data_IF_850671715171
#
_entry.id   IF_850671715171
#
_cell.length_a   1.000
_cell.length_b   1.000
_cell.length_c   1.000
_cell.angle_alpha   90.00
_cell.angle_beta   90.00
_cell.angle_gamma   90.00
#
_symmetry.space_group_name_H-M   'P 1'
#
loop_
_entity.id
_entity.type
_entity.pdbx_description
1 polymer ?
#
# COMPACT_ATOMS: atom_id res chain seq x y z
N UNK A 1 -64.22 -22.68 -26.23
CA UNK A 1 -63.50 -21.74 -26.84
C UNK A 1 -63.11 -20.68 -25.98
N UNK A 2 -64.43 -19.98 -25.48
CA UNK A 2 -64.28 -18.84 -24.60
C UNK A 2 -63.71 -18.96 -23.44
N UNK A 3 -63.95 -20.24 -22.53
CA UNK A 3 -62.95 -20.61 -21.68
C UNK A 3 -61.79 -20.64 -21.64
N UNK A 4 -61.13 -21.42 -22.65
CA UNK A 4 -59.80 -21.94 -22.88
C UNK A 4 -59.04 -20.33 -23.24
N UNK A 5 -59.41 -19.60 -23.67
CA UNK A 5 -58.83 -18.37 -24.01
C UNK A 5 -58.96 -17.29 -23.08
N UNK A 6 -60.04 -17.28 -22.40
CA UNK A 6 -60.14 -16.79 -20.54
C UNK A 6 -59.02 -17.40 -19.80
N UNK A 7 -58.39 -18.30 -19.54
CA UNK A 7 -57.77 -19.55 -18.87
C UNK A 7 -56.24 -18.89 -19.13
N UNK A 8 -55.75 -19.35 -20.36
CA UNK A 8 -55.33 -18.38 -20.84
C UNK A 8 -54.52 -17.01 -21.01
N UNK A 9 -55.59 -16.40 -21.27
CA UNK A 9 -55.44 -14.87 -20.40
C UNK A 9 -55.02 -14.36 -19.61
N UNK A 10 -55.64 -15.00 -18.54
CA UNK A 10 -55.57 -15.07 -16.81
C UNK A 10 -54.37 -15.66 -16.71
N UNK A 11 -53.89 -16.63 -16.80
CA UNK A 11 -52.21 -17.46 -16.47
C UNK A 11 -51.62 -16.62 -16.96
N UNK A 12 -51.29 -15.81 -18.29
CA UNK A 12 -50.44 -15.44 -18.92
C UNK A 12 -50.40 -13.81 -18.00
N UNK A 13 -51.47 -13.44 -17.72
CA UNK A 13 -51.34 -11.96 -16.96
C UNK A 13 -50.59 -12.02 -15.36
N UNK A 14 -50.78 -13.46 -14.84
CA UNK A 14 -49.93 -13.68 -13.88
C UNK A 14 -48.51 -14.11 -13.64
N UNK A 15 -47.94 -14.56 -14.80
CA UNK A 15 -46.63 -14.54 -14.73
C UNK A 15 -45.82 -12.71 -14.92
N UNK A 16 -46.50 -12.49 -16.41
CA UNK A 16 -46.07 -10.83 -16.54
C UNK A 16 -46.07 -9.88 -15.33
N UNK A 17 -47.04 -10.38 -14.71
CA UNK A 17 -46.94 -9.45 -13.17
C UNK A 17 -45.50 -9.49 -12.06
N UNK A 18 -45.38 -11.19 -12.53
CA UNK A 18 -44.53 -11.77 -10.88
C UNK A 18 -43.09 -12.27 -11.30
N UNK A 19 -42.80 -11.67 -12.98
CA UNK A 19 -41.71 -12.01 -13.28
C UNK A 19 -41.26 -10.91 -14.16
N UNK A 20 -39.59 -10.43 -14.04
CA UNK A 20 -39.38 -8.96 -13.81
C UNK A 20 -38.98 -8.88 -15.70
N UNK A 21 -39.38 -7.62 -16.06
CA UNK A 21 -39.67 -7.27 -17.05
C UNK A 21 -38.39 -7.57 -18.07
N UNK A 22 -37.19 -7.59 -18.65
CA UNK A 22 -36.14 -7.85 -18.68
C UNK A 22 -36.21 -9.71 -18.85
N UNK A 23 -36.21 -10.53 -17.79
CA UNK A 23 -36.47 -11.66 -17.88
C UNK A 23 -37.62 -12.46 -18.43
N UNK A 24 -38.66 -11.55 -18.41
CA UNK A 24 -39.90 -11.82 -19.61
C UNK A 24 -39.55 -11.56 -21.14
N UNK A 25 -38.42 -10.42 -21.24
CA UNK A 25 -38.14 -10.21 -22.63
C UNK A 25 -37.40 -11.52 -23.31
N UNK A 26 -36.19 -11.84 -22.62
CA UNK A 26 -35.97 -12.66 -23.38
C UNK A 26 -36.59 -14.34 -23.56
N UNK A 27 -37.56 -14.30 -22.72
CA UNK A 27 -38.59 -15.61 -22.71
C UNK A 27 -39.40 -15.49 -23.85
N UNK A 28 -40.10 -14.15 -23.74
CA UNK A 28 -41.67 -14.39 -24.33
C UNK A 28 -41.51 -14.86 -25.78
N UNK A 29 -41.00 -14.54 -26.38
CA UNK A 29 -40.92 -15.32 -28.38
C UNK A 29 -40.93 -17.09 -27.76
N UNK A 30 -39.87 -17.40 -27.13
CA UNK A 30 -40.28 -18.85 -27.02
C UNK A 30 -41.59 -19.31 -26.31
N UNK A 31 -41.72 -18.45 -25.46
CA UNK A 31 -43.09 -19.16 -24.78
C UNK A 31 -44.05 -19.13 -25.10
N UNK A 32 -43.97 -17.93 -26.37
CA UNK A 32 -45.89 -17.76 -26.78
C UNK A 32 -45.92 -18.73 -27.81
N UNK A 33 -44.83 -19.12 -28.36
CA UNK A 33 -44.45 -20.34 -29.74
C UNK A 33 -44.96 -21.86 -28.78
N UNK A 34 -44.37 -21.81 -27.28
CA UNK A 34 -44.61 -23.14 -26.74
C UNK A 34 -43.78 -23.85 -26.63
N UNK A 35 -41.89 -23.11 -27.12
CA UNK A 35 -40.82 -23.38 -27.14
C UNK A 35 -40.36 -23.28 -25.76
N UNK A 36 -41.22 -23.72 -24.45
CA UNK A 36 -41.26 -23.82 -23.10
C UNK A 36 -39.20 -24.18 -22.91
N UNK A 37 -39.03 -25.16 -23.09
CA UNK A 37 -37.31 -25.49 -22.98
C UNK A 37 -36.91 -24.68 -23.50
N UNK A 38 -36.87 -24.03 -24.71
CA UNK A 38 -36.23 -22.67 -25.38
C UNK A 38 -36.20 -21.25 -24.22
N UNK A 39 -37.44 -21.13 -23.68
CA UNK A 39 -37.92 -20.60 -22.78
C UNK A 39 -37.13 -19.99 -21.42
N UNK A 40 -36.96 -21.77 -21.05
CA UNK A 40 -35.74 -21.47 -19.87
C UNK A 40 -34.48 -21.44 -19.88
N UNK A 41 -33.79 -22.32 -21.22
CA UNK A 41 -32.34 -21.73 -21.22
C UNK A 41 -32.27 -20.97 -21.43
N UNK A 42 -32.73 -19.72 -22.47
CA UNK A 42 -32.70 -18.02 -22.53
C UNK A 42 -32.88 -17.38 -21.50
N UNK A 43 -33.73 -17.99 -20.24
CA UNK A 43 -33.86 -17.05 -19.17
C UNK A 43 -32.33 -17.50 -18.34
N UNK A 44 -31.44 -18.87 -18.47
CA UNK A 44 -30.76 -19.17 -17.51
C UNK A 44 -29.31 -18.43 -17.79
N UNK A 45 -29.28 -18.51 -19.30
CA UNK A 45 -28.29 -17.73 -19.94
C UNK A 45 -28.36 -16.20 -19.83
N UNK A 46 -29.16 -15.17 -19.66
CA UNK A 46 -29.28 -13.87 -19.13
C UNK A 46 -28.88 -13.92 -17.84
N UNK A 47 -29.49 -15.03 -17.17
CA UNK A 47 -28.72 -14.81 -15.82
C UNK A 47 -27.38 -14.86 -15.63
N UNK A 48 -26.64 -16.13 -16.89
CA UNK A 48 -25.28 -15.61 -16.62
C UNK A 48 -24.42 -14.49 -17.20
N UNK A 49 -25.49 -13.83 -18.06
CA UNK A 49 -24.62 -12.41 -18.55
C UNK A 49 -24.72 -11.94 -17.63
N UNK A 50 -25.99 -11.60 -17.09
CA UNK A 50 -25.96 -10.52 -15.54
C UNK A 50 -24.57 -10.27 -14.72
N UNK A 51 -24.30 -11.69 -13.99
CA UNK A 51 -23.37 -12.20 -13.46
C UNK A 51 -21.98 -12.16 -13.93
N UNK A 52 -21.53 -11.87 -15.06
CA UNK A 52 -20.58 -11.60 -15.76
C UNK A 52 -20.13 -10.48 -16.22
N UNK A 53 -21.55 -9.85 -16.09
CA UNK A 53 -21.71 -7.83 -16.38
C UNK A 53 -21.13 -7.23 -15.08
N UNK A 54 -21.93 -7.83 -14.08
CA UNK A 54 -21.60 -7.50 -12.46
C UNK A 54 -20.53 -7.52 -12.42
N UNK A 55 -20.20 -9.01 -12.25
CA UNK A 55 -18.44 -9.65 -11.57
C UNK A 55 -17.10 -9.40 -12.61
N UNK A 56 -17.01 -8.66 -13.54
CA UNK A 56 -16.65 -8.57 -14.87
C UNK A 56 -15.49 -10.16 -14.88
N UNK A 57 -16.04 -10.97 -14.53
CA UNK A 57 -15.38 -12.12 -14.72
C UNK A 57 -15.98 -12.80 -16.41
N UNK A 58 -14.84 -13.41 -16.78
CA UNK A 58 -14.85 -14.13 -18.08
C UNK A 58 -15.20 -15.36 -17.87
N UNK A 59 -15.64 -16.14 -17.07
CA UNK A 59 -16.27 -17.50 -16.79
C UNK A 59 -17.61 -18.17 -17.17
N UNK A 60 -18.01 -18.89 -17.56
CA UNK A 60 -19.19 -19.35 -18.09
C UNK A 60 -19.92 -20.49 -16.36
N UNK A 61 -21.14 -20.22 -16.65
CA UNK A 61 -21.81 -21.55 -15.75
C UNK A 61 -21.42 -21.57 -14.57
N UNK A 62 -21.42 -23.27 -13.96
CA UNK A 62 -20.52 -23.44 -12.34
C UNK A 62 -19.56 -22.37 -11.99
N UNK A 63 -18.39 -22.63 -12.87
CA UNK A 63 -17.26 -21.52 -12.27
C UNK A 63 -17.71 -20.54 -12.68
N UNK A 64 -18.66 -19.54 -12.87
CA UNK A 64 -18.72 -18.44 -12.97
C UNK A 64 -19.35 -18.08 -11.81
N UNK A 65 -20.26 -18.85 -11.17
CA UNK A 65 -21.07 -19.26 -10.50
C UNK A 65 -20.64 -19.30 -8.54
N UNK A 66 -19.51 -19.99 -9.01
CA UNK A 66 -18.20 -20.34 -7.72
C UNK A 66 -17.19 -19.40 -7.47
N UNK A 67 -16.83 -18.81 -9.11
CA UNK A 67 -16.03 -17.12 -8.42
C UNK A 67 -16.99 -15.95 -7.95
N UNK A 68 -18.03 -16.00 -8.23
CA UNK A 68 -19.09 -15.22 -8.45
C UNK A 68 -19.77 -14.72 -7.01
N UNK A 69 -19.70 -16.00 -6.32
CA UNK A 69 -20.85 -15.98 -4.89
C UNK A 69 -20.23 -16.37 -3.98
N UNK A 70 -19.50 -17.62 -4.21
CA UNK A 70 -18.69 -18.67 -3.49
C UNK A 70 -17.34 -18.25 -2.87
N UNK A 71 -16.76 -19.03 -1.46
CA UNK A 71 -15.40 -18.88 -1.72
C UNK A 71 -15.44 -17.96 -0.50
N UNK A 72 -14.11 -17.91 -0.18
CA UNK A 72 -13.54 -16.20 1.32
C UNK A 72 -13.73 -15.50 0.37
N UNK A 73 -13.38 -15.37 -0.88
CA UNK A 73 -13.78 -13.84 -0.87
C UNK A 73 -14.54 -13.95 -2.52
N UNK A 74 -15.45 -14.03 -2.55
CA UNK A 74 -16.89 -14.19 -3.47
C UNK A 74 -16.51 -12.41 -4.62
N UNK A 75 -16.67 -12.63 -5.74
CA UNK A 75 -16.68 -11.03 -6.65
C UNK A 75 -18.13 -10.15 -6.43
N UNK A 76 -19.13 -10.75 -6.31
CA UNK A 76 -20.24 -10.47 -5.96
C UNK A 76 -21.16 -10.43 -4.49
N UNK A 77 -21.13 -9.91 -3.74
CA UNK A 77 -21.84 -9.79 -2.13
C UNK A 77 -23.07 -8.82 -1.91
N UNK A 78 -23.91 -10.21 -2.09
CA UNK A 78 -25.23 -10.33 -1.67
C UNK A 78 -26.15 -9.13 -0.22
N UNK A 79 -24.86 -9.37 0.79
CA UNK A 79 -25.24 -8.67 2.10
C UNK A 79 -23.75 -7.90 2.31
N UNK A 80 -23.98 -7.85 3.46
CA UNK A 80 -22.34 -7.11 4.36
C UNK A 80 -21.56 -8.43 4.68
N UNK A 81 -21.75 -10.08 5.09
CA UNK A 81 -21.10 -10.52 5.53
C UNK A 81 -19.99 -11.02 6.61
N UNK A 82 -21.00 -10.06 7.43
CA UNK A 82 -20.30 -9.57 8.94
C UNK A 82 -20.65 -11.14 9.87
N UNK A 83 -22.14 -11.82 9.93
CA UNK A 83 -23.12 -12.49 10.69
C UNK A 83 -22.96 -13.82 9.85
N UNK A 84 -23.07 -15.19 10.83
CA UNK A 84 -23.01 -16.11 10.19
C UNK A 84 -24.07 -16.60 9.68
N UNK A 85 -25.00 -15.85 9.50
CA UNK A 85 -26.39 -16.01 9.03
C UNK A 85 -26.40 -15.08 7.28
N UNK A 86 -25.53 -14.22 7.80
CA UNK A 86 -25.00 -13.34 6.55
C UNK A 86 -24.29 -14.33 5.21
N UNK A 87 -23.32 -15.28 6.09
CA UNK A 87 -22.41 -15.97 5.29
C UNK A 87 -22.91 -16.96 4.65
N UNK A 88 -23.81 -17.54 5.22
CA UNK A 88 -25.09 -18.55 5.20
C UNK A 88 -25.81 -18.66 3.98
N UNK A 89 -26.37 -16.89 3.54
CA UNK A 89 -27.29 -16.46 2.79
C UNK A 89 -26.26 -16.23 1.65
N UNK A 90 -25.14 -15.45 1.57
CA UNK A 90 -24.44 -15.44 0.72
C UNK A 90 -23.83 -16.84 -0.11
N UNK A 91 -23.57 -17.80 0.92
CA UNK A 91 -22.99 -19.36 -0.05
C UNK A 91 -24.27 -20.11 -0.59
N UNK A 92 -26.16 -19.95 0.14
CA UNK A 92 -27.06 -20.41 0.02
C UNK A 92 -27.38 -19.72 -1.37
N UNK A 93 -27.04 -18.79 -1.91
CA UNK A 93 -27.74 -17.99 -3.18
C UNK A 93 -26.60 -18.51 -4.40
N UNK A 94 -25.50 -18.52 -3.60
CA UNK A 94 -24.45 -19.13 -4.75
C UNK A 94 -24.87 -20.53 -5.04
N UNK A 95 -25.58 -21.56 -4.24
CA UNK A 95 -25.80 -22.71 -5.04
C UNK A 95 -26.97 -22.36 -5.63
N UNK A 96 -27.94 -21.87 -5.15
CA UNK A 96 -28.87 -22.25 -6.03
C UNK A 96 -28.29 -21.45 -6.84
N UNK A 97 -27.90 -20.63 -7.97
CA UNK A 97 -27.31 -20.17 -8.94
C UNK A 97 -26.91 -21.43 -9.76
N UNK A 98 -25.72 -22.25 -9.05
CA UNK A 98 -24.81 -23.53 -9.37
C UNK A 98 -26.24 -24.36 -9.48
N UNK A 99 -26.82 -24.43 -8.71
CA UNK A 99 -27.93 -25.52 -8.89
C UNK A 99 -28.70 -25.51 -10.22
N UNK A 100 -28.86 -24.15 -10.90
CA UNK A 100 -29.66 -23.69 -11.39
C UNK A 100 -29.21 -23.82 -12.81
N UNK A 101 -27.73 -23.98 -12.80
CA UNK A 101 -26.88 -24.56 -13.96
C UNK A 101 -26.88 -25.37 -14.05
N UNK A 102 -26.40 -26.36 -12.91
CA UNK A 102 -26.31 -27.83 -13.13
C UNK A 102 -27.59 -28.99 -13.17
N UNK A 103 -28.42 -28.35 -12.31
CA UNK A 103 -29.62 -29.20 -12.67
C UNK A 103 -30.70 -29.05 -13.55
N UNK A 104 -30.72 -27.42 -14.44
CA UNK A 104 -31.66 -27.33 -15.10
C UNK A 104 -30.94 -26.66 -16.10
N UNK A 105 -30.45 -26.17 -16.61
CA UNK A 105 -29.22 -25.65 -17.75
C UNK A 105 -28.79 -26.50 -18.78
N UNK A 106 -28.02 -27.00 -17.87
CA UNK A 106 -26.91 -28.52 -18.27
C UNK A 106 -27.41 -28.98 -19.22
N UNK A 107 -28.94 -30.07 -18.31
CA UNK A 107 -29.15 -31.18 -18.67
C UNK A 107 -30.08 -30.35 -20.08
N UNK A 108 -30.53 -29.27 -20.40
CA UNK A 108 -31.65 -28.95 -21.48
C UNK A 108 -30.70 -28.35 -22.69
N UNK A 109 -29.48 -28.37 -22.57
CA UNK A 109 -28.25 -27.80 -23.02
C UNK A 109 -27.83 -28.78 -23.70
N UNK A 110 -27.87 -30.39 -23.33
CA UNK A 110 -26.67 -31.57 -23.75
C UNK A 110 -27.76 -32.32 -24.20
N UNK A 111 -29.07 -32.34 -23.90
CA UNK A 111 -30.20 -33.39 -23.93
C UNK A 111 -31.07 -32.36 -24.37
N UNK A 112 -31.94 -33.69 -25.23
CA UNK A 112 -33.62 -33.32 -25.96
C UNK A 112 -34.52 -33.11 -24.67
N UNK A 113 -34.87 -32.34 -23.84
CA UNK A 113 -35.99 -31.72 -23.29
C UNK A 113 -37.18 -31.09 -23.84
N UNK A 114 -38.22 -31.91 -23.06
CA UNK A 114 -39.64 -31.39 -23.54
C UNK A 114 -40.38 -30.65 -22.37
N UNK A 115 -40.34 -29.71 -21.96
CA UNK A 115 -40.46 -28.93 -21.32
C UNK A 115 -42.18 -28.52 -21.21
N UNK A 116 -42.97 -28.28 -20.46
CA UNK A 116 -44.45 -28.29 -20.65
C UNK A 116 -44.45 -26.47 -19.91
N UNK A 117 -46.01 -26.09 -20.14
CA UNK A 117 -46.33 -24.77 -19.64
C UNK A 117 -45.96 -24.29 -18.37
N UNK A 118 -46.47 -25.48 -17.42
CA UNK A 118 -46.53 -25.80 -15.72
C UNK A 118 -44.92 -25.62 -15.27
N UNK A 119 -43.88 -26.32 -16.00
CA UNK A 119 -43.02 -26.36 -15.74
C UNK A 119 -41.82 -25.25 -15.95
N UNK A 120 -42.50 -24.04 -17.56
CA UNK A 120 -41.38 -23.00 -17.58
C UNK A 120 -42.30 -21.93 -16.82
N UNK A 121 -43.55 -21.59 -16.33
CA UNK A 121 -43.56 -21.29 -15.41
C UNK A 121 -43.36 -21.14 -14.08
N UNK A 122 -43.05 -22.09 -13.32
CA UNK A 122 -42.14 -22.47 -12.19
C UNK A 122 -40.41 -22.07 -12.01
N UNK A 123 -39.95 -22.69 -13.51
CA UNK A 123 -38.45 -21.81 -13.28
C UNK A 123 -38.32 -20.33 -13.60
N UNK A 124 -38.97 -20.11 -14.52
CA UNK A 124 -39.20 -18.71 -15.02
C UNK A 124 -39.16 -17.37 -13.71
N UNK A 125 -40.05 -17.89 -13.10
CA UNK A 125 -40.99 -17.51 -12.08
C UNK A 125 -39.31 -17.32 -11.07
N UNK A 126 -38.87 -18.55 -10.77
CA UNK A 126 -37.72 -18.59 -9.35
C UNK A 126 -36.61 -18.00 -10.15
N UNK A 127 -35.96 -17.96 -11.35
CA UNK A 127 -35.50 -17.63 -11.59
C UNK A 127 -35.18 -15.93 -12.10
N UNK A 128 -36.50 -15.18 -11.87
CA UNK A 128 -36.23 -13.72 -11.85
C UNK A 128 -36.13 -13.78 -9.94
N UNK A 129 -36.57 -14.58 -9.07
CA UNK A 129 -36.66 -14.68 -7.73
C UNK A 129 -35.25 -14.71 -7.19
N UNK A 130 -34.21 -15.99 -8.28
CA UNK A 130 -33.28 -15.67 -7.49
C UNK A 130 -32.18 -14.00 -8.04
N UNK A 131 -32.33 -14.23 -9.47
CA UNK A 131 -32.11 -13.11 -10.36
C UNK A 131 -32.00 -11.47 -9.21
N UNK A 132 -33.24 -11.23 -8.31
CA UNK A 132 -32.85 -10.45 -7.75
C UNK A 132 -32.02 -10.33 -6.62
N UNK A 133 -31.20 -11.40 -6.29
CA UNK A 133 -30.12 -11.42 -5.47
C UNK A 133 -29.12 -10.75 -5.86
N UNK A 134 -28.40 -11.24 -7.34
CA UNK A 134 -27.73 -10.36 -8.07
C UNK A 134 -27.64 -8.62 -8.67
N UNK A 135 -29.04 -8.99 -8.93
CA UNK A 135 -29.25 -7.43 -8.93
C UNK A 135 -28.88 -6.35 -7.52
N UNK A 136 -29.08 -6.56 -6.72
CA UNK A 136 -28.81 -5.86 -5.09
C UNK A 136 -27.40 -6.55 -4.92
N UNK A 137 -26.79 -7.20 -4.89
CA UNK A 137 -25.60 -7.49 -4.78
C UNK A 137 -24.42 -6.25 -5.32
N UNK A 138 -23.41 -6.24 -4.49
CA UNK A 138 -22.38 -5.37 -4.97
C UNK A 138 -20.85 -5.92 -5.49
N UNK A 139 -19.87 -5.10 -5.64
CA UNK A 139 -18.96 -5.26 -5.83
C UNK A 139 -18.14 -5.25 -4.08
N UNK A 140 -17.04 -6.27 -3.98
CA UNK A 140 -16.74 -6.64 -2.77
C UNK A 140 -15.71 -4.70 -2.90
N UNK A 141 -16.25 -4.51 -1.68
CA UNK A 141 -15.75 -3.14 -1.17
C UNK A 141 -15.58 -3.28 0.82
N UNK A 142 -15.43 -4.35 1.22
CA UNK A 142 -15.17 -4.44 2.39
C UNK A 142 -13.68 -3.58 2.64
N UNK A 143 -13.55 -2.83 3.90
CA UNK A 143 -12.06 -2.05 3.90
C UNK A 143 -10.54 -3.50 3.88
N UNK A 144 -11.31 -4.66 4.40
CA UNK A 144 -10.15 -5.70 4.60
C UNK A 144 -9.53 -5.91 2.57
N UNK A 145 -10.51 -5.65 1.75
CA UNK A 145 -9.98 -5.73 0.29
C UNK A 145 -9.31 -4.69 -0.40
N UNK A 146 -9.44 -3.48 0.26
CA UNK A 146 -8.64 -1.92 0.60
C UNK A 146 -7.25 -2.27 1.27
N UNK A 147 -6.81 -2.69 2.48
CA UNK A 147 -6.32 -2.92 3.32
C UNK A 147 -4.83 -4.40 2.38
N UNK A 148 -5.38 -5.09 1.79
CA UNK A 148 -4.72 -6.22 1.08
C UNK A 148 -4.02 -5.23 0.31
N UNK A 149 -4.54 -4.35 -0.50
CA UNK A 149 -4.25 -3.48 -2.27
C UNK A 149 -3.72 -2.60 -1.54
N UNK A 150 -3.43 -2.18 -0.38
CA UNK A 150 -2.36 -0.43 -0.33
C UNK A 150 -0.98 -1.23 0.52
N UNK A 151 -1.37 -2.38 1.29
CA UNK A 151 0.03 -3.04 1.54
C UNK A 151 0.43 -4.05 0.51
N UNK A 152 0.47 -4.14 -0.92
CA UNK A 152 0.74 -4.69 -1.73
C UNK A 152 2.02 -4.54 -1.50
N UNK A 153 3.17 -5.14 -2.09
CA UNK A 153 4.49 -5.55 -1.81
C UNK A 153 4.75 -4.07 -2.89
N UNK A 154 3.94 -3.86 -4.32
CA UNK A 154 4.27 -3.08 -5.57
C UNK A 154 3.50 -1.30 -5.36
N UNK A 155 2.97 -1.60 -4.57
CA UNK A 155 2.00 -0.24 -4.31
C UNK A 155 2.78 0.92 -4.28
N UNK A 156 1.95 1.90 -5.63
CA UNK A 156 2.95 2.53 -5.80
C UNK A 156 2.88 4.33 -5.27
N UNK A 157 4.03 4.13 -4.49
CA UNK A 157 3.55 5.52 -3.57
C UNK A 157 3.77 7.05 -3.73
N UNK A 158 3.48 7.37 -4.99
CA UNK A 158 3.50 8.87 -6.30
C UNK A 158 2.04 9.34 -5.14
N UNK A 159 2.23 10.04 -5.29
CA UNK A 159 1.04 11.40 -5.11
C UNK A 159 -0.11 11.62 -6.18
N UNK A 160 0.31 11.31 -7.26
CA UNK A 160 -0.53 10.76 -8.35
C UNK A 160 -1.49 9.70 -8.33
N UNK A 161 -0.63 8.40 -8.10
CA UNK A 161 -1.63 7.31 -7.77
C UNK A 161 -2.40 7.28 -6.38
N UNK A 162 -1.78 7.62 -5.47
CA UNK A 162 -2.85 8.01 -4.20
C UNK A 162 -3.99 8.85 -4.63
N UNK A 163 -4.21 9.59 -5.37
CA UNK A 163 -5.09 10.51 -5.58
C UNK A 163 -6.20 9.41 -6.27
N UNK A 164 -5.34 8.76 -7.62
CA UNK A 164 -6.58 8.16 -8.44
C UNK A 164 -7.19 6.56 -7.24
N UNK A 165 -5.83 5.86 -6.39
CA UNK A 165 -6.91 4.82 -5.61
C UNK A 165 -7.70 4.97 -4.59
N UNK A 166 -7.70 6.75 -3.89
CA UNK A 166 -8.64 7.36 -3.09
C UNK A 166 -9.81 7.32 -4.22
N UNK A 167 -10.26 7.83 -5.50
CA UNK A 167 -11.12 8.14 -5.86
C UNK A 167 -12.07 6.72 -6.18
N UNK A 168 -11.50 5.57 -6.02
CA UNK A 168 -11.58 4.43 -6.27
C UNK A 168 -12.64 4.12 -4.92
N UNK A 169 -12.05 4.48 -3.66
CA UNK A 169 -12.29 4.58 -2.20
C UNK A 169 -13.46 4.89 -1.84
N UNK A 170 -15.18 3.99 -1.69
CA UNK A 170 -15.90 4.41 -0.65
C UNK A 170 -15.76 6.03 -0.21
N UNK A 171 -16.39 6.58 -0.25
CA UNK A 171 -16.04 8.11 0.61
C UNK A 171 -16.55 7.38 2.15
N UNK A 172 -17.74 6.69 2.80
CA UNK A 172 -18.10 6.25 3.93
C UNK A 172 -17.29 5.22 4.26
N UNK A 173 -15.68 4.91 3.56
CA UNK A 173 -14.89 3.53 3.58
C UNK A 173 -13.44 4.27 4.07
N UNK A 174 -13.28 5.71 3.94
CA UNK A 174 -12.05 6.03 3.82
C UNK A 174 -11.88 6.39 5.28
N UNK A 175 -12.24 7.04 6.57
CA UNK A 175 -12.07 6.90 7.64
C UNK A 175 -11.87 5.43 8.38
N UNK A 176 -12.84 4.45 8.16
CA UNK A 176 -12.17 3.13 8.53
C UNK A 176 -10.72 2.20 7.76
N UNK A 177 -10.65 2.75 6.95
CA UNK A 177 -9.50 2.54 6.38
C UNK A 177 -8.38 3.45 7.08
N UNK A 178 -8.44 4.30 6.64
CA UNK A 178 -7.16 5.43 7.93
C UNK A 178 -6.76 4.60 8.91
N UNK A 179 -7.74 4.45 10.02
CA UNK A 179 -7.67 4.12 11.21
C UNK A 179 -7.23 2.48 10.92
N UNK A 180 -7.63 2.03 10.26
CA UNK A 180 -7.00 0.17 9.74
C UNK A 180 -5.59 -0.04 9.59
N UNK A 181 -5.30 1.00 8.90
CA UNK A 181 -3.73 1.49 7.91
C UNK A 181 -2.78 1.29 9.38
N UNK A 182 -3.16 2.51 10.18
CA UNK A 182 -2.60 2.50 11.19
C UNK A 182 -2.07 1.45 12.34
N UNK A 183 -3.72 0.51 12.59
CA UNK A 183 -3.89 -0.29 13.30
C UNK A 183 -2.95 -1.82 12.61
N UNK A 184 -2.72 -1.48 11.69
CA UNK A 184 -1.87 -2.73 10.98
C UNK A 184 -0.58 -2.27 10.23
N UNK A 185 0.09 -1.18 10.94
CA UNK A 185 1.07 -0.35 9.91
C UNK A 185 2.11 -1.12 10.20
N UNK A 186 2.25 -2.34 10.82
CA UNK A 186 3.34 -3.31 10.59
C UNK A 186 3.89 -4.25 9.85
N UNK A 187 2.53 -4.37 8.52
CA UNK A 187 2.15 -4.70 7.96
C UNK A 187 3.11 -4.28 6.59
N UNK A 188 3.25 -2.39 6.25
CA UNK A 188 3.64 -1.87 5.46
C UNK A 188 4.89 -1.74 5.25
N UNK A 189 5.37 -1.57 4.06
CA UNK A 189 6.86 -1.03 3.68
C UNK A 189 7.25 0.35 4.50
N UNK A 190 8.38 0.52 4.30
CA UNK A 190 8.44 1.77 4.97
C UNK A 190 8.43 3.50 3.78
N UNK A 191 7.81 4.43 4.14
CA UNK A 191 7.74 5.16 3.23
C UNK A 191 6.86 4.88 1.85
N UNK A 192 6.15 3.72 1.87
CA UNK A 192 5.34 3.48 1.31
C UNK A 192 3.75 4.17 0.94
N UNK A 193 3.44 4.77 2.08
CA UNK A 193 1.82 5.05 2.43
C UNK A 193 1.99 6.57 2.71
N UNK A 194 2.99 7.53 2.80
CA UNK A 194 2.38 8.54 3.24
C UNK A 194 1.93 9.80 2.42
N UNK A 195 1.95 9.31 1.20
CA UNK A 195 0.97 10.54 0.26
C UNK A 195 -0.04 9.90 -0.16
N UNK A 196 -0.72 8.05 -0.06
CA UNK A 196 -2.11 8.06 0.40
C UNK A 196 -2.62 8.25 1.70
N UNK A 197 -2.03 8.48 2.83
CA UNK A 197 -2.34 8.43 4.16
C UNK A 197 -2.76 10.05 4.10
N UNK A 198 -1.81 10.77 3.75
CA UNK A 198 -2.17 12.67 3.58
C UNK A 198 -3.38 12.43 2.92
N UNK A 199 -3.86 12.25 1.55
CA UNK A 199 -4.84 12.53 0.67
C UNK A 199 -6.20 11.48 1.41
N UNK A 200 -5.87 10.54 2.25
CA UNK A 200 -6.66 10.36 2.87
C UNK A 200 -7.41 11.24 4.22
N UNK A 201 -6.59 11.78 4.83
CA UNK A 201 -6.81 12.77 5.59
C UNK A 201 -7.28 13.97 5.12
N UNK A 202 -6.92 14.20 4.29
CA UNK A 202 -7.48 15.59 3.70
C UNK A 202 -8.54 15.10 2.64
N UNK A 203 -9.40 14.07 2.79
CA UNK A 203 -10.71 13.95 2.38
C UNK A 203 -11.62 13.48 2.90
N UNK A 204 -11.22 13.17 4.53
CA UNK A 204 -12.42 12.99 5.49
C UNK A 204 -12.73 13.80 6.15
N UNK A 205 -13.89 13.96 6.99
CA UNK A 205 -14.43 15.40 7.79
C UNK A 205 -13.91 15.66 8.57
N UNK A 206 -13.55 17.10 8.82
CA UNK A 206 -13.08 17.74 10.20
C UNK A 206 -13.39 16.60 11.79
N UNK A 207 -14.54 16.66 11.62
CA UNK A 207 -15.05 15.36 13.00
C UNK A 207 -14.23 13.75 13.10
N UNK A 208 -14.04 13.68 12.02
CA UNK A 208 -13.07 12.40 11.62
C UNK A 208 -11.71 12.37 11.91
N UNK A 209 -11.00 13.16 11.60
CA UNK A 209 -9.85 13.78 11.45
C UNK A 209 -9.77 13.96 12.96
N UNK A 210 -10.34 14.99 13.53
CA UNK A 210 -10.43 15.29 15.55
C UNK A 210 -9.83 13.99 16.30
N UNK A 211 -11.33 12.91 15.72
CA UNK A 211 -11.15 11.85 16.00
C UNK A 211 -10.26 10.53 15.90
N UNK A 212 -9.61 10.58 14.93
CA UNK A 212 -8.63 9.98 14.00
C UNK A 212 -7.38 10.60 15.23
N UNK A 213 -7.14 11.65 15.01
CA UNK A 213 -6.05 12.34 15.58
C UNK A 213 -6.08 12.03 17.51
N UNK A 214 -7.29 12.08 18.35
CA UNK A 214 -7.38 12.31 19.05
C UNK A 214 -7.09 10.58 19.67
N UNK A 215 -7.29 9.53 18.88
CA UNK A 215 -7.37 8.19 19.58
C UNK A 215 -5.43 7.46 18.92
N UNK A 216 -4.76 8.44 18.22
CA UNK A 216 -3.78 8.45 17.96
C UNK A 216 -2.61 8.63 18.66
N UNK A 217 -3.52 9.99 19.41
CA UNK A 217 -2.40 10.60 20.42
C UNK A 217 -2.47 9.80 21.78
N UNK A 218 -3.79 8.72 22.16
CA UNK A 218 -3.63 8.38 23.35
C UNK A 218 -2.77 7.15 22.99
N UNK A 219 -2.68 6.34 21.98
CA UNK A 219 -1.50 5.26 22.07
C UNK A 219 -0.53 5.30 22.13
N UNK A 220 0.27 6.94 21.21
CA UNK A 220 1.64 7.01 20.77
C UNK A 220 1.70 8.15 22.54
N UNK A 221 0.92 8.72 23.14
CA UNK A 221 1.65 8.87 24.65
C UNK A 221 2.31 7.40 25.44
N UNK A 222 1.67 6.43 24.91
CA UNK A 222 2.22 5.11 25.75
C UNK A 222 3.51 4.27 25.20
N UNK A 223 4.07 5.21 23.74
CA UNK A 223 4.84 4.53 22.99
C UNK A 223 6.27 3.88 23.33
N UNK A 224 6.77 2.81 22.77
CA UNK A 224 8.25 2.79 23.14
C UNK A 224 8.61 2.63 21.55
N UNK A 225 10.26 2.23 21.68
CA UNK A 225 11.05 2.34 20.80
C UNK A 225 10.36 0.84 19.86
N UNK A 226 9.48 0.91 18.89
CA UNK A 226 9.32 -0.80 19.11
C UNK A 226 9.12 -0.71 17.38
N UNK A 227 8.47 -1.60 16.72
CA UNK A 227 8.62 -1.86 15.07
C UNK A 227 7.21 -0.75 14.95
N UNK A 228 6.38 -0.73 15.82
CA UNK A 228 4.70 0.25 15.90
C UNK A 228 5.13 1.62 15.68
N UNK A 229 5.82 2.03 16.38
CA UNK A 229 6.56 3.59 16.24
C UNK A 229 7.37 3.66 14.80
N UNK A 230 8.05 2.83 14.69
CA UNK A 230 8.72 3.58 13.70
C UNK A 230 8.13 3.30 12.09
N UNK A 231 7.15 2.51 12.30
CA UNK A 231 6.03 1.87 10.69
C UNK A 231 5.30 3.47 11.21
N UNK A 232 5.08 3.98 12.72
CA UNK A 232 4.05 5.36 12.24
C UNK A 232 5.10 6.17 11.88
N UNK A 233 6.38 6.83 12.39
CA UNK A 233 6.75 7.91 11.61
C UNK A 233 7.49 7.50 10.52
N UNK A 234 7.40 6.26 9.78
CA UNK A 234 7.55 5.88 7.85
C UNK A 234 6.33 6.12 7.47
N UNK A 235 4.80 6.29 8.03
CA UNK A 235 3.94 6.23 7.17
C UNK A 235 2.58 7.06 7.29
N UNK A 236 3.26 8.08 8.59
CA UNK A 236 2.88 9.43 9.21
C UNK A 236 3.34 10.62 7.88
N UNK A 237 2.46 11.56 7.69
CA UNK A 237 2.60 12.87 6.82
C UNK A 237 3.05 13.51 7.60
N UNK A 238 4.62 13.65 7.28
CA UNK A 238 5.77 15.01 7.67
C UNK A 238 5.08 16.15 8.06
N UNK A 239 4.39 16.55 7.28
CA UNK A 239 3.65 17.75 6.78
C UNK A 239 2.21 18.40 7.75
N UNK A 240 1.86 16.99 8.04
CA UNK A 240 0.97 17.13 9.23
C UNK A 240 1.18 16.63 11.04
N UNK A 241 2.72 16.70 11.22
CA UNK A 241 3.12 16.46 12.64
C UNK A 241 2.44 17.71 13.49
N UNK A 242 2.18 18.70 13.20
CA UNK A 242 1.93 19.71 13.82
C UNK A 242 -0.04 18.85 14.41
N UNK A 243 -0.38 18.53 13.29
CA UNK A 243 -1.29 17.89 13.96
C UNK A 243 -1.48 17.06 15.74
N UNK A 244 -0.92 16.69 15.89
CA UNK A 244 -0.13 15.81 16.99
C UNK A 244 -0.16 17.14 18.49
N UNK A 245 -0.67 16.22 19.84
CA UNK A 245 -0.53 16.95 21.07
C UNK A 245 0.68 17.17 21.21
N UNK A 246 1.59 18.56 21.63
CA UNK A 246 2.86 18.99 21.96
C UNK A 246 3.71 17.86 22.95
N UNK A 247 2.75 17.73 23.93
CA UNK A 247 3.55 16.55 24.68
C UNK A 247 3.98 15.16 23.99
N UNK A 248 2.69 14.70 22.99
CA UNK A 248 3.06 13.59 22.24
C UNK A 248 4.19 13.65 21.16
N UNK A 249 4.58 14.52 20.42
CA UNK A 249 5.48 14.82 19.34
C UNK A 249 7.00 15.30 20.10
N UNK A 250 7.24 16.15 21.51
CA UNK A 250 8.23 16.30 22.24
C UNK A 250 8.68 14.49 22.49
N UNK A 251 7.77 13.95 23.14
CA UNK A 251 8.26 12.44 23.87
C UNK A 251 8.66 11.77 22.72
N UNK A 252 8.43 11.87 21.66
CA UNK A 252 8.40 11.36 20.03
C UNK A 252 9.67 11.56 19.61
N UNK A 253 9.82 12.90 19.49
CA UNK A 253 11.45 13.56 18.92
C UNK A 253 12.40 13.34 20.22
N UNK A 254 12.12 13.23 21.64
CA UNK A 254 13.11 13.12 22.38
C UNK A 254 13.70 11.69 22.50
N UNK A 255 13.19 10.58 21.84
CA UNK A 255 13.01 9.08 21.76
C UNK A 255 14.04 8.89 20.13
N UNK A 256 13.84 9.47 19.09
CA UNK A 256 14.70 10.35 17.95
C UNK A 256 16.08 10.69 18.51
N UNK A 257 16.13 11.86 19.40
CA UNK A 257 17.13 12.46 19.41
C UNK A 257 17.68 10.98 20.27
N UNK A 258 17.04 10.70 21.01
CA UNK A 258 18.20 9.81 22.21
C UNK A 258 18.63 8.50 21.54
N UNK A 259 18.13 7.95 20.08
CA UNK A 259 18.45 7.08 19.21
C UNK A 259 19.59 7.35 18.77
N UNK A 260 19.25 9.06 17.91
CA UNK A 260 20.52 9.45 17.13
C UNK A 260 21.62 9.50 18.04
N UNK A 261 21.78 10.13 19.37
CA UNK A 261 22.83 10.14 20.48
C UNK A 261 23.61 9.01 20.02
N UNK A 262 23.21 7.80 20.25
CA UNK A 262 23.67 6.17 20.12
C UNK A 262 24.13 5.57 18.51
N UNK A 263 23.39 6.19 17.98
CA UNK A 263 23.47 5.53 16.58
C UNK A 263 24.97 5.68 15.85
N UNK A 264 25.39 4.62 15.51
CA UNK A 264 26.21 4.06 14.47
C UNK A 264 26.49 2.99 13.62
N UNK A 265 27.43 2.94 12.91
CA UNK A 265 27.39 1.69 11.34
C UNK A 265 27.77 0.40 12.60
N UNK A 266 27.17 -0.49 11.95
CA UNK A 266 28.12 -1.84 12.68
C UNK A 266 28.54 -2.82 11.81
N UNK A 267 29.73 -3.44 11.03
CA UNK A 267 29.91 -4.34 9.94
C UNK A 267 29.33 -6.10 10.70
N UNK A 268 28.56 -6.38 10.61
CA UNK A 268 28.45 -7.65 10.30
C UNK A 268 28.14 -8.31 9.48
N UNK A 269 28.87 -10.21 9.04
CA UNK A 269 28.75 -10.94 8.11
C UNK A 269 27.28 -10.89 8.22
N UNK A 270 26.62 -10.83 7.09
CA UNK A 270 24.96 -11.99 6.66
C UNK A 270 24.43 -13.36 7.02
N UNK A 271 26.01 -13.88 6.59
CA UNK A 271 25.98 -15.24 6.55
C UNK A 271 27.60 -15.63 7.08
N UNK A 272 27.65 -16.12 8.47
CA UNK A 272 28.38 -16.69 9.41
C UNK A 272 29.67 -17.74 8.80
N UNK A 273 29.15 -18.08 7.31
CA UNK A 273 30.00 -19.20 6.81
C UNK A 273 30.20 -18.26 4.99
N UNK A 274 29.42 -17.33 4.76
CA UNK A 274 30.27 -16.68 3.34
C UNK A 274 31.12 -15.58 4.32
N UNK A 275 32.40 -15.19 4.17
CA UNK A 275 33.18 -14.16 3.97
C UNK A 275 33.07 -13.12 2.91
N UNK A 276 32.28 -13.25 2.21
CA UNK A 276 32.16 -12.18 1.00
C UNK A 276 30.32 -11.85 1.38
N UNK A 277 29.60 -11.59 2.15
CA UNK A 277 28.36 -11.40 3.23
C UNK A 277 28.83 -10.24 3.84
N UNK A 278 29.69 -9.62 3.87
CA UNK A 278 29.84 -8.67 4.89
C UNK A 278 29.08 -7.03 4.88
N UNK A 279 27.79 -6.92 6.03
CA UNK A 279 27.28 -6.18 5.66
C UNK A 279 26.80 -4.80 6.65
N UNK A 280 27.51 -3.59 6.31
CA UNK A 280 27.11 -2.43 7.26
C UNK A 280 25.60 -2.41 7.57
N UNK A 281 25.53 -2.41 8.93
CA UNK A 281 23.73 -2.07 8.88
C UNK A 281 23.64 -0.84 10.42
N UNK A 282 22.73 -0.38 10.65
CA UNK A 282 22.94 0.89 12.09
C UNK A 282 22.87 -0.39 12.68
N UNK A 283 23.22 -0.02 14.23
CA UNK A 283 22.80 -0.82 15.43
C UNK A 283 21.57 -0.35 16.12
N UNK A 284 21.03 -1.48 16.40
CA UNK A 284 20.02 -1.30 17.32
C UNK A 284 19.25 -0.42 17.87
N UNK A 285 20.24 0.18 18.68
CA UNK A 285 19.83 1.76 19.54
C UNK A 285 19.61 3.07 18.59
N UNK A 286 20.19 3.17 17.49
CA UNK A 286 20.33 4.21 16.18
C UNK A 286 18.83 3.65 15.49
N UNK A 287 18.26 2.47 15.40
CA UNK A 287 16.88 2.35 14.22
C UNK A 287 15.88 3.02 14.14
N UNK A 288 15.51 3.62 15.34
CA UNK A 288 14.63 4.74 15.59
C UNK A 288 14.34 5.63 14.78
N UNK A 289 15.93 6.08 15.14
CA UNK A 289 16.23 7.23 14.53
C UNK A 289 16.96 7.67 12.73
N UNK A 290 16.33 6.48 12.01
CA UNK A 290 16.72 6.53 11.01
C UNK A 290 15.11 6.90 10.27
N UNK A 291 14.45 6.26 10.87
CA UNK A 291 12.64 5.98 10.51
C UNK A 291 12.11 7.75 10.60
N UNK A 292 12.89 8.53 11.40
CA UNK A 292 12.25 9.95 11.73
C UNK A 292 13.22 11.11 10.90
N UNK A 293 14.08 10.62 10.02
CA UNK A 293 14.58 11.08 8.71
C UNK A 293 14.04 12.28 8.18
N UNK A 294 12.82 11.92 7.26
CA UNK A 294 11.77 12.12 6.92
C UNK A 294 10.97 13.47 7.46
N UNK A 295 10.90 13.64 8.76
CA UNK A 295 10.18 14.56 10.18
C UNK A 295 10.89 15.56 10.52
N UNK A 296 12.53 15.24 10.31
CA UNK A 296 13.26 16.65 10.98
C UNK A 296 12.57 17.59 10.87
N UNK A 297 12.57 18.00 9.53
CA UNK A 297 12.01 19.38 9.22
C UNK A 297 11.31 19.97 9.92
N UNK A 298 10.07 19.01 10.39
CA UNK A 298 8.59 19.34 11.56
C UNK A 298 8.89 19.56 12.48
N UNK A 299 10.15 18.43 13.08
CA UNK A 299 10.35 18.49 14.91
C UNK A 299 10.31 20.07 15.18
N UNK A 300 9.96 19.90 16.33
CA UNK A 300 10.37 21.29 16.99
C UNK A 300 11.73 21.44 18.11
N UNK A 301 12.28 20.19 18.75
CA UNK A 301 13.56 19.93 18.57
C UNK A 301 14.56 19.70 17.04
N UNK A 302 13.87 20.38 15.78
CA UNK A 302 15.38 20.56 14.37
C UNK A 302 16.36 20.95 14.80
N UNK A 303 16.39 22.05 15.73
CA UNK A 303 17.85 22.41 15.62
C UNK A 303 19.29 21.67 16.74
N UNK A 304 18.36 21.16 17.53
CA UNK A 304 19.28 20.31 18.51
C UNK A 304 19.16 18.77 17.69
N UNK A 305 18.63 17.89 17.09
CA UNK A 305 18.85 17.75 15.88
C UNK A 305 20.14 17.57 15.19
N UNK A 306 20.02 18.64 14.39
CA UNK A 306 21.18 19.74 13.54
C UNK A 306 22.24 19.69 14.86
N UNK A 307 22.07 19.99 15.54
CA UNK A 307 23.54 19.89 16.54
C UNK A 307 24.29 18.40 16.66
N UNK A 308 23.52 17.58 17.08
CA UNK A 308 24.06 16.17 17.31
C UNK A 308 24.23 15.78 16.08
N UNK A 309 24.03 15.61 14.76
CA UNK A 309 24.51 15.69 13.58
C UNK A 309 25.79 16.12 13.51
N UNK A 310 25.87 17.29 13.43
CA UNK A 310 27.04 18.24 13.50
C UNK A 310 28.55 17.49 14.62
N UNK A 311 27.94 17.17 15.61
CA UNK A 311 29.06 16.94 16.66
C UNK A 311 29.15 15.27 16.06
N UNK A 312 28.39 14.49 15.45
CA UNK A 312 28.59 12.73 14.90
C UNK A 312 29.57 12.99 13.82
N UNK A 313 28.85 13.70 12.88
CA UNK A 313 30.06 14.31 11.50
C UNK A 313 31.57 14.45 12.08
N UNK A 314 31.67 15.59 13.52
CA UNK A 314 33.02 15.32 13.93
C UNK A 314 33.75 14.80 14.45
N UNK A 315 33.02 13.52 15.05
CA UNK A 315 33.66 12.26 15.71
C UNK A 315 34.98 11.63 14.98
N UNK A 316 35.80 11.27 15.69
CA UNK A 316 36.95 10.44 14.87
C UNK A 316 36.31 9.17 14.51
N UNK A 317 35.65 8.37 15.10
CA UNK A 317 35.07 7.23 14.74
C UNK A 317 34.38 7.24 13.30
N UNK A 318 35.11 6.84 11.87
CA UNK A 318 34.19 6.69 11.04
C UNK A 318 33.12 5.69 11.26
N UNK A 319 32.63 4.99 11.69
CA UNK A 319 31.18 4.36 11.65
C UNK A 319 30.33 5.37 12.50
N UNK A 320 30.23 6.08 13.32
CA UNK A 320 29.75 7.05 13.91
C UNK A 320 29.52 8.33 12.39
N UNK A 321 30.18 8.58 11.61
CA UNK A 321 30.23 9.28 10.77
C UNK A 321 29.53 8.57 9.66
N UNK A 322 29.92 8.04 9.08
CA UNK A 322 29.39 6.76 8.35
C UNK A 322 27.79 6.80 8.02
N UNK A 323 27.03 6.65 9.47
CA UNK A 323 25.55 6.38 9.92
C UNK A 323 25.22 7.54 9.20
N UNK A 324 25.77 8.80 9.90
CA UNK A 324 24.98 10.21 9.72
C UNK A 324 25.10 10.21 7.67
N UNK A 325 26.02 9.89 7.32
CA UNK A 325 26.42 9.96 6.15
C UNK A 325 25.08 8.94 5.19
N UNK A 326 25.02 7.89 5.53
CA UNK A 326 24.13 6.97 5.08
C UNK A 326 22.73 7.62 5.37
N UNK A 327 22.51 7.64 6.68
CA UNK A 327 20.44 7.71 6.61
C UNK A 327 20.66 9.56 6.59
N UNK A 328 21.04 10.34 7.02
CA UNK A 328 20.74 11.37 6.98
C UNK A 328 21.19 12.10 5.84
N UNK A 329 22.39 12.04 4.86
CA UNK A 329 22.30 12.71 4.03
C UNK A 329 21.60 13.96 3.13
N UNK A 330 20.23 13.85 3.47
CA UNK A 330 18.66 14.70 2.60
C UNK A 330 19.08 16.08 4.02
N UNK A 331 19.30 15.67 4.79
CA UNK A 331 19.35 16.76 5.98
C UNK A 331 20.26 17.10 6.07
N UNK A 332 21.76 16.66 5.77
CA UNK A 332 23.00 16.90 6.13
C UNK A 332 23.76 17.82 5.26
N UNK A 333 23.08 17.39 3.74
CA UNK A 333 23.33 18.08 2.88
C UNK A 333 22.54 19.04 1.98
N UNK A 334 21.16 18.82 2.90
CA UNK A 334 20.15 19.96 2.05
C UNK A 334 20.43 21.61 2.34
N UNK A 335 19.38 21.94 2.22
CA UNK A 335 19.33 23.22 2.72
C UNK A 335 20.59 24.45 4.31
N UNK A 336 20.41 23.35 4.98
CA UNK A 336 20.80 23.56 5.89
C UNK A 336 22.00 23.51 5.99
N UNK A 337 22.86 22.82 5.23
CA UNK A 337 24.25 22.75 5.17
C UNK A 337 25.09 23.69 5.17
N UNK A 338 24.63 24.91 4.74
CA UNK A 338 25.59 26.24 4.33
C UNK A 338 25.16 27.23 5.65
N UNK A 339 23.99 26.87 6.23
CA UNK A 339 23.32 27.56 7.31
C UNK A 339 23.92 27.39 8.83
N UNK A 340 23.37 26.48 9.14
CA UNK A 340 23.44 25.53 10.61
C UNK A 340 25.24 25.34 11.38
N UNK A 341 25.52 26.37 11.90
CA UNK A 341 26.25 26.18 12.83
C UNK A 341 27.17 24.92 13.26
N UNK A 342 26.73 24.32 13.63
CA UNK A 342 27.10 22.75 13.94
C UNK A 342 27.58 21.92 12.91
N UNK A 343 26.48 21.77 11.70
CA UNK A 343 26.69 21.26 10.68
C UNK A 343 27.95 21.61 9.78
N UNK A 344 27.87 22.91 9.61
CA UNK A 344 29.49 23.42 8.57
C UNK A 344 30.06 22.90 9.59
N UNK A 345 30.46 23.10 10.96
CA UNK A 345 31.56 22.44 11.77
C UNK A 345 31.75 20.94 11.60
N UNK A 346 30.64 20.34 11.94
CA UNK A 346 30.86 19.05 11.73
C UNK A 346 31.45 18.23 10.40
N UNK A 347 31.06 19.00 8.94
CA UNK A 347 31.19 18.69 7.64
C UNK A 347 32.68 19.09 7.59
N UNK A 348 32.80 20.39 8.33
CA UNK A 348 34.26 20.55 7.85
C UNK A 348 35.69 19.75 8.40
N UNK A 349 35.09 19.08 9.67
CA UNK A 349 35.99 18.73 10.18
C UNK A 349 35.52 16.84 9.79
N UNK A 350 34.44 16.27 9.19
CA UNK A 350 34.31 15.33 8.56
C UNK A 350 35.14 14.98 6.92
N UNK A 351 35.58 16.32 6.70
CA UNK A 351 36.39 17.16 5.16
C UNK A 351 38.07 16.53 6.00
N UNK A 352 38.26 17.33 6.98
CA UNK A 352 39.91 17.01 7.33
C UNK A 352 40.10 15.62 7.75
N UNK A 353 39.13 14.86 8.10
CA UNK A 353 39.66 13.27 8.00
C UNK A 353 39.48 12.87 6.97
N UNK A 354 39.42 13.51 5.82
CA UNK A 354 39.28 12.93 4.41
C UNK A 354 38.73 11.92 4.20
N UNK A 355 37.16 12.28 4.97
CA UNK A 355 36.13 11.49 4.27
C UNK A 355 35.57 11.38 2.55
N UNK A 356 35.08 10.42 2.55
CA UNK A 356 35.72 10.22 0.79
C UNK A 356 33.92 10.85 0.16
N UNK A 357 32.95 10.10 0.88
CA UNK A 357 31.60 10.31 1.02
C UNK A 357 31.34 11.99 1.06
N UNK A 358 31.35 12.47 2.20
CA UNK A 358 31.51 13.66 2.61
C UNK A 358 32.60 14.45 1.11
N UNK A 359 33.15 14.13 0.79
CA UNK A 359 34.44 15.15 -0.17
C UNK A 359 33.33 15.08 -1.49
N UNK A 360 32.89 13.84 -2.05
CA UNK A 360 32.42 13.81 -3.03
C UNK A 360 31.21 14.25 -3.61
N UNK A 361 30.46 14.47 -2.09
CA UNK A 361 28.86 15.15 -2.22
C UNK A 361 29.40 16.49 -2.50
N UNK A 362 30.25 17.13 -2.00
CA UNK A 362 30.34 18.93 -1.31
C UNK A 362 31.69 19.09 -3.09
N UNK A 363 32.74 18.04 -3.45
CA UNK A 363 32.93 18.49 -4.66
C UNK A 363 32.17 18.27 -6.22
N UNK A 364 31.19 17.61 -6.00
CA UNK A 364 30.02 17.65 -6.93
C UNK A 364 29.25 19.23 -6.69
N UNK A 365 29.02 19.44 -5.81
CA UNK A 365 27.60 20.82 -5.62
C UNK A 365 29.13 21.75 -6.48
N UNK A 366 30.00 21.95 -5.79
CA UNK A 366 31.05 22.87 -6.21
C UNK A 366 31.37 23.31 -7.83
N UNK A 367 31.95 21.79 -8.16
CA UNK A 367 32.54 21.84 -9.28
C UNK A 367 31.27 21.63 -10.44
N UNK A 368 30.51 20.66 -10.31
CA UNK A 368 29.75 20.29 -11.68
C UNK A 368 28.20 21.49 -11.31
N UNK A 369 27.70 21.59 -10.28
CA UNK A 369 26.49 22.22 -9.98
C UNK A 369 26.45 24.10 -10.17
N UNK A 370 28.62 24.70 -9.86
CA UNK A 370 28.74 25.46 -9.63
C UNK A 370 28.19 26.41 -8.33
N UNK A 371 27.92 25.64 -6.94
CA UNK A 371 27.19 25.90 -6.10
C UNK A 371 28.15 27.64 -5.39
N UNK A 372 27.81 28.49 -5.45
CA UNK A 372 28.88 29.42 -4.62
C UNK A 372 28.86 29.81 -3.77
N UNK A 373 28.10 29.01 -2.62
CA UNK A 373 26.94 29.51 -1.37
C UNK A 373 28.37 28.22 -0.61
N UNK A 374 27.71 26.96 -1.21
CA UNK A 374 28.80 25.86 -0.56
C UNK A 374 30.34 26.40 -0.37
N UNK A 375 30.63 26.63 -2.21
CA UNK A 375 32.47 27.42 -2.08
C UNK A 375 32.48 28.05 -1.29
N UNK A 376 31.97 29.30 -0.86
CA UNK A 376 32.34 30.33 -0.14
C UNK A 376 32.41 29.31 1.62
N UNK A 377 32.07 28.46 2.32
CA UNK A 377 31.68 27.88 3.10
C UNK A 377 33.15 26.82 2.83
N UNK A 378 33.00 25.78 1.93
CA UNK A 378 34.03 24.65 2.40
C UNK A 378 34.82 24.28 1.09
N UNK A 379 34.96 25.58 0.70
CA UNK A 379 35.81 25.26 -0.22
C UNK A 379 37.55 25.00 -0.03
N UNK A 380 37.72 25.83 0.93
CA UNK A 380 39.19 25.49 1.36
C UNK A 380 39.54 24.01 2.03
N UNK A 381 38.27 23.54 2.50
CA UNK A 381 38.70 21.86 3.06
C UNK A 381 38.35 21.07 1.70
N UNK A 382 37.57 21.51 1.03
CA UNK A 382 37.08 20.47 -0.46
C UNK A 382 38.67 20.63 -0.82
N UNK A 383 39.47 21.24 -1.58
CA UNK A 383 40.49 21.54 -1.88
C UNK A 383 41.98 21.29 -1.55
N UNK A 384 42.26 21.04 0.08
CA UNK A 384 43.04 20.25 0.69
C UNK A 384 42.73 18.72 0.71
N UNK A 385 41.13 18.36 0.77
CA UNK A 385 41.23 17.38 0.92
C UNK A 385 41.63 16.37 -1.12
N UNK A 386 40.87 17.34 -1.47
CA UNK A 386 41.04 16.69 -2.85
C UNK A 386 43.13 16.68 -2.82
N UNK A 387 43.68 17.54 -2.55
CA UNK A 387 45.47 17.44 -2.37
C UNK A 387 45.66 16.22 -1.78
N UNK A 388 44.86 15.81 -1.08
CA UNK A 388 45.02 14.60 0.01
C UNK A 388 44.95 13.29 -1.01
N UNK A 389 43.94 13.33 -1.94
CA UNK A 389 43.88 12.30 -2.62
C UNK A 389 44.17 11.94 -3.82
N UNK A 390 44.65 13.04 -4.27
CA UNK A 390 45.74 13.26 -5.50
C UNK A 390 46.80 12.83 -5.15
N UNK A 391 47.56 12.96 -4.02
CA UNK A 391 48.86 12.29 -3.76
C UNK A 391 49.08 11.24 -3.46
N UNK A 392 47.79 10.90 -2.84
CA UNK A 392 47.95 9.40 -2.86
C UNK A 392 47.63 8.11 -3.76
N UNK A 393 46.81 8.67 -5.06
CA UNK A 393 47.30 8.16 -6.26
C UNK A 393 48.20 8.04 -7.04
N UNK A 394 48.81 8.92 -7.03
CA UNK A 394 50.03 9.17 -7.22
C UNK A 394 51.04 8.53 -6.69
N UNK A 395 51.04 8.07 -5.17
CA UNK A 395 52.02 6.98 -4.68
C UNK A 395 51.54 5.79 -4.93
N UNK A 396 50.01 5.29 -5.68
CA UNK A 396 50.02 4.07 -5.64
C UNK A 396 50.58 3.93 -7.12
N UNK A 397 50.51 4.69 -7.96
CA UNK A 397 50.96 4.52 -9.44
C UNK A 397 52.83 4.21 -9.64
N UNK A 398 53.49 4.64 -8.53
CA UNK A 398 54.51 3.96 -8.51
C UNK A 398 54.82 2.77 -8.28
N UNK A 399 55.89 2.41 -9.32
CA UNK A 399 56.19 0.52 -9.35
C UNK A 399 56.94 0.21 -8.25
N UNK A 400 56.53 -0.55 -7.93
CA UNK A 400 57.15 -1.77 -7.02
C UNK A 400 58.63 -1.66 -7.50
N UNK A 401 59.52 -1.18 -6.44
CA UNK A 401 60.90 -1.37 -7.24
C UNK A 401 61.36 -3.19 -6.41
N UNK A 402 61.22 -3.98 -7.30
CA UNK A 402 61.89 -5.06 -7.18
C UNK A 402 63.38 -4.48 -6.16
N UNK A 403 63.02 -5.67 -5.05
CA UNK A 403 64.64 -5.44 -4.42
C UNK A 403 65.54 -6.73 -5.09
N UNK A 404 66.14 -6.32 -6.06
CA UNK A 404 66.70 -7.47 -6.54
C UNK A 404 68.10 -7.82 -5.01
N UNK A 405 67.43 -8.59 -4.37
CA UNK A 405 68.63 -8.78 -2.91
C UNK A 405 69.50 -9.65 -3.70
N UNK A 406 70.82 -9.58 -3.78
CA UNK A 406 71.50 -10.26 -4.38
C UNK A 406 71.76 -11.18 -3.59
N UNK A 407 72.23 -12.46 -3.45
CA UNK A 407 72.76 -13.56 -2.52
C UNK A 407 73.99 -13.88 -2.83
N UNK A 408 74.66 -13.57 -1.86
CA UNK A 408 76.10 -13.86 -1.67
C UNK A 408 76.17 -15.13 -1.31
N UNK A 409 77.60 -16.00 -2.34
CA UNK A 409 77.50 -16.74 -2.54
C UNK A 409 77.90 -18.15 -1.34
#
# INVERSE_FOLDING_TARGET
MEQLSTKIQKNVTIITTLVSEDVWSVARDNYERGSYTNSITNSLQYVNEIVREKSGLSLDNTKLMDEAFLGQSPKLKINKLQTQTEKDIQAGVGYLLKGLCLAVRNPRAHERYNDNKEVADTIIQFVSYVLDFVRNSKQPSLVEDWLEFVFDENFNNSKEYSKIVLQEIPEKKKYELLVNIFRFRERARENQLNNLINELMESITSDECDEFIYNLNKELLQCADNTELRMFLSIYPPEKWSLLVPITRLKIEHMVKKSLEQAKMVGQYADPFDNDSWEYHCNQQGVLSTFGTNSVTYFETKEEILTILGHKLSDEDPDIRSFVIEHYQRVVFGSESTKNLALIYGIKRSLSYHDRNTFEHFKFLIDAIGDHETRAVFGNEVASTQQYFDNQETESEKPHKDSEDELPF
#
